data_IF_752641344556
#
_entry.id   IF_752641344556
#
_cell.length_a   1.000
_cell.length_b   1.000
_cell.length_c   1.000
_cell.angle_alpha   90.00
_cell.angle_beta   90.00
_cell.angle_gamma   90.00
#
_symmetry.space_group_name_H-M   'P 1'
#
loop_
_entity.id
_entity.type
_entity.pdbx_description
1 polymer ?
#
# COMPACT_ATOMS: atom_id res chain seq x y z
N UNK A 1 -0.12 21.40 -18.83
CA UNK A 1 -1.33 20.55 -18.73
C UNK A 1 -1.78 19.77 -17.75
N UNK A 2 -1.63 20.28 -16.64
CA UNK A 2 -1.91 19.29 -15.44
C UNK A 2 -3.17 18.80 -14.95
N UNK A 3 -4.48 18.39 -15.96
CA UNK A 3 -5.92 18.33 -15.08
C UNK A 3 -5.90 17.16 -15.17
N UNK A 4 -5.44 15.88 -15.43
CA UNK A 4 -5.66 14.85 -15.85
C UNK A 4 -5.56 13.51 -14.44
N UNK A 5 -4.35 13.98 -14.12
CA UNK A 5 -4.42 13.25 -12.27
C UNK A 5 -5.30 13.64 -11.32
N UNK A 6 -5.92 14.66 -11.33
CA UNK A 6 -6.86 15.32 -10.62
C UNK A 6 -7.96 14.18 -9.94
N UNK A 7 -8.46 13.10 -11.17
CA UNK A 7 -9.81 12.59 -11.67
C UNK A 7 -9.96 11.55 -10.73
N UNK A 8 -8.57 10.67 -10.67
CA UNK A 8 -9.09 8.89 -10.40
C UNK A 8 -8.62 8.89 -9.25
N UNK A 9 -8.28 10.12 -8.25
CA UNK A 9 -7.97 9.62 -6.82
C UNK A 9 -9.07 10.21 -5.59
N UNK A 10 -10.59 10.70 -6.67
CA UNK A 10 -11.99 10.20 -6.18
C UNK A 10 -12.61 9.78 -5.40
N UNK A 11 -12.64 8.41 -5.57
CA UNK A 11 -13.19 7.58 -5.04
C UNK A 11 -11.98 6.53 -3.57
N UNK A 12 -12.42 6.64 -2.60
CA UNK A 12 -11.77 5.82 -1.97
C UNK A 12 -10.34 6.56 -1.66
N UNK A 13 -9.80 7.70 -1.35
CA UNK A 13 -8.50 8.32 -1.04
C UNK A 13 -7.74 7.83 0.09
N UNK A 14 -8.54 7.25 0.76
CA UNK A 14 -7.88 6.99 1.83
C UNK A 14 -7.12 5.52 1.10
N UNK A 15 -7.50 4.27 0.17
CA UNK A 15 -6.88 3.51 -0.33
C UNK A 15 -6.07 3.67 -1.49
N UNK A 16 -4.83 3.42 -1.25
CA UNK A 16 -4.05 3.47 -2.70
C UNK A 16 -2.87 2.47 -3.10
N UNK A 17 -3.68 1.69 -3.85
CA UNK A 17 -2.96 0.65 -5.11
C UNK A 17 -1.33 0.85 -5.14
N UNK A 18 -0.81 0.28 -4.56
CA UNK A 18 1.11 0.25 -4.76
C UNK A 18 1.58 -0.78 -5.79
N UNK A 19 0.29 -1.64 -5.61
CA UNK A 19 1.35 -3.17 -6.65
C UNK A 19 0.25 -3.76 -6.82
N UNK A 20 -0.50 -4.72 -7.41
CA UNK A 20 -0.91 -5.68 -7.83
C UNK A 20 -1.74 -6.72 -6.10
N UNK A 21 -2.61 -6.56 -5.58
CA UNK A 21 -2.51 -7.29 -4.07
C UNK A 21 -2.01 -6.94 -3.11
N UNK A 22 -0.99 -5.18 -3.62
CA UNK A 22 -0.50 -4.48 -1.97
C UNK A 22 -1.41 -3.06 -2.23
N UNK A 23 -1.65 -2.59 -0.95
CA UNK A 23 -3.05 -1.25 -0.95
C UNK A 23 -2.20 -0.81 -0.10
N UNK A 24 -2.05 0.56 0.08
CA UNK A 24 -1.65 1.44 1.46
C UNK A 24 -3.23 1.85 1.85
N UNK A 25 -3.38 1.96 3.33
CA UNK A 25 -4.50 2.27 3.81
C UNK A 25 -4.28 3.56 5.11
N UNK A 26 -4.81 4.94 4.85
CA UNK A 26 -4.56 6.12 5.12
C UNK A 26 -5.37 5.90 6.73
N UNK A 27 -5.45 5.62 7.59
CA UNK A 27 -6.12 5.57 9.33
C UNK A 27 -6.16 6.33 9.59
N UNK A 28 -6.72 7.00 10.74
CA UNK A 28 -6.67 7.64 12.05
C UNK A 28 -6.94 7.11 13.24
N UNK A 29 -6.27 6.79 14.05
CA UNK A 29 -6.52 6.08 15.03
C UNK A 29 -6.76 6.83 16.20
N UNK A 30 -7.92 6.23 17.17
CA UNK A 30 -8.38 6.74 17.91
C UNK A 30 -8.51 5.90 19.21
N UNK A 31 -7.16 5.81 19.89
CA UNK A 31 -6.85 5.28 20.98
C UNK A 31 -7.92 5.25 22.27
N UNK A 32 -7.78 4.34 23.17
CA UNK A 32 -8.92 4.62 24.63
C UNK A 32 -10.10 4.03 24.02
N UNK A 33 -10.53 3.86 23.25
CA UNK A 33 -12.02 3.27 23.31
C UNK A 33 -12.33 1.98 23.71
N UNK A 34 -13.75 1.88 23.58
CA UNK A 34 -14.05 0.65 24.41
C UNK A 34 -13.92 -0.47 23.67
N UNK A 35 -14.64 -0.19 22.27
CA UNK A 35 -14.01 -1.22 21.56
C UNK A 35 -13.56 -0.73 20.05
N UNK A 36 -12.70 -2.02 19.74
CA UNK A 36 -12.33 -1.15 17.91
C UNK A 36 -12.89 -1.92 16.74
N UNK A 37 -12.99 -0.55 16.32
CA UNK A 37 -14.36 -0.43 15.41
C UNK A 37 -13.83 0.74 14.71
N UNK A 38 -15.06 1.07 13.35
CA UNK A 38 -14.72 2.56 12.55
C UNK A 38 -15.84 3.58 13.14
N UNK A 39 -15.08 4.49 13.49
CA UNK A 39 -15.60 5.38 14.05
C UNK A 39 -16.67 5.94 13.04
N UNK A 40 -16.46 6.00 11.58
CA UNK A 40 -17.37 6.96 11.00
C UNK A 40 -17.33 5.81 9.85
N UNK A 41 -18.31 5.24 9.30
CA UNK A 41 -18.81 4.67 8.00
C UNK A 41 -17.87 4.99 7.16
N UNK A 42 -17.00 4.38 6.14
CA UNK A 42 -16.24 4.53 4.99
C UNK A 42 -16.92 4.53 3.68
N UNK A 43 -17.13 6.29 3.38
CA UNK A 43 -17.84 6.79 2.26
C UNK A 43 -16.58 7.23 1.23
N UNK A 44 -16.67 6.78 -0.30
CA UNK A 44 -16.22 6.91 -1.40
C UNK A 44 -14.98 8.46 -1.48
N UNK A 45 -15.87 9.24 -0.66
CA UNK A 45 -14.76 10.61 -0.22
C UNK A 45 -13.59 10.89 0.67
N UNK A 46 -13.58 9.67 1.48
CA UNK A 46 -13.23 9.78 2.96
C UNK A 46 -11.82 9.51 2.36
N UNK A 47 -10.81 10.49 3.30
CA UNK A 47 -9.12 10.37 2.89
C UNK A 47 -8.77 9.56 4.30
N UNK A 48 -9.18 9.75 4.99
CA UNK A 48 -8.72 8.87 5.94
C UNK A 48 -9.57 7.87 6.90
N UNK A 49 -9.20 6.53 6.46
CA UNK A 49 -10.19 5.81 8.40
C UNK A 49 -10.72 6.35 9.14
N UNK A 50 -11.10 7.04 10.18
CA UNK A 50 -11.37 6.77 11.19
C UNK A 50 -11.73 5.63 11.99
N UNK A 51 -10.49 5.37 12.83
CA UNK A 51 -11.09 3.64 13.63
C UNK A 51 -10.39 4.13 15.46
N UNK A 52 -11.38 3.30 15.89
CA UNK A 52 -11.29 3.77 17.06
C UNK A 52 -10.38 2.01 17.55
N UNK A 53 -9.91 2.22 19.02
CA UNK A 53 -8.99 0.89 18.87
C UNK A 53 -9.39 0.62 20.55
N UNK A 54 -9.83 0.23 20.82
CA UNK A 54 -9.51 -0.67 22.59
C UNK A 54 -8.22 -0.95 23.48
N UNK A 55 -7.15 -0.17 22.55
CA UNK A 55 -6.25 0.10 23.30
C UNK A 55 -5.04 1.02 24.02
N UNK A 56 -5.05 1.17 24.93
CA UNK A 56 -4.51 2.55 25.61
C UNK A 56 -3.42 3.04 24.64
N UNK A 57 -3.48 4.58 24.68
CA UNK A 57 -2.25 5.00 23.75
C UNK A 57 -0.49 4.63 24.29
N UNK A 58 -0.45 3.38 24.59
CA UNK A 58 1.09 2.98 24.98
C UNK A 58 1.87 2.85 23.98
N UNK A 59 3.23 2.81 23.99
CA UNK A 59 3.79 2.95 23.22
C UNK A 59 3.82 1.04 22.35
N UNK A 60 3.32 0.93 21.70
CA UNK A 60 2.89 -0.55 20.59
C UNK A 60 1.57 -0.72 20.39
N UNK A 61 1.18 -0.77 21.92
CA UNK A 61 -0.25 -1.35 22.13
C UNK A 61 -1.32 -1.00 20.96
N UNK A 62 -1.49 0.31 20.81
CA UNK A 62 -2.67 0.71 20.15
C UNK A 62 -2.41 0.21 18.57
N UNK A 63 -1.34 0.01 18.29
CA UNK A 63 -0.69 -0.47 16.84
C UNK A 63 -0.99 -1.73 16.71
N UNK A 64 -0.37 -2.43 17.58
CA UNK A 64 -0.83 -4.12 17.42
C UNK A 64 -1.99 -3.98 17.74
N UNK A 65 -3.11 -3.65 18.90
CA UNK A 65 -4.22 -3.91 18.67
C UNK A 65 -4.90 -3.17 17.09
N UNK A 66 -4.61 -1.87 16.31
CA UNK A 66 -5.05 -1.45 15.47
C UNK A 66 -4.80 -2.78 14.09
N UNK A 67 -3.56 -3.35 13.93
CA UNK A 67 -3.25 -4.49 13.14
C UNK A 67 -4.22 -5.34 13.04
N UNK A 68 -4.06 -5.72 14.20
CA UNK A 68 -4.96 -6.96 14.63
C UNK A 68 -6.17 -6.79 13.96
N UNK A 69 -6.74 -5.74 14.65
CA UNK A 69 -8.72 -5.63 14.40
C UNK A 69 -8.50 -5.75 12.34
N UNK A 70 -7.65 -4.73 11.71
CA UNK A 70 -7.71 -4.53 10.18
C UNK A 70 -7.75 -5.96 10.05
N UNK A 71 -6.10 -6.73 10.42
CA UNK A 71 -6.31 -8.23 9.76
C UNK A 71 -7.84 -9.06 9.91
N UNK A 72 -8.02 -9.44 11.11
CA UNK A 72 -9.66 -9.87 11.32
C UNK A 72 -10.50 -9.42 10.20
N UNK A 73 -10.81 -7.96 10.44
CA UNK A 73 -11.79 -7.24 9.37
C UNK A 73 -12.03 -7.68 8.01
N UNK A 74 -10.74 -7.44 7.23
CA UNK A 74 -10.55 -7.62 5.93
C UNK A 74 -10.49 -9.22 6.00
N UNK A 75 -9.89 -9.81 6.62
CA UNK A 75 -9.81 -11.66 6.75
C UNK A 75 -12.19 -11.77 6.62
N UNK A 76 -12.34 -11.37 7.27
CA UNK A 76 -13.64 -11.80 7.90
C UNK A 76 -14.36 -11.36 6.37
N UNK A 77 -14.39 -10.24 6.25
CA UNK A 77 -14.90 -9.55 4.94
C UNK A 77 -15.00 -9.98 3.36
N UNK A 78 -13.18 -10.23 3.48
CA UNK A 78 -13.11 -10.77 2.29
C UNK A 78 -13.66 -12.46 2.44
N UNK A 79 -13.73 -12.99 3.38
CA UNK A 79 -14.15 -14.56 3.43
C UNK A 79 -15.78 -14.01 2.99
N UNK A 80 -16.82 -13.14 3.34
CA UNK A 80 -17.95 -12.96 3.15
C UNK A 80 -18.41 -12.74 1.91
N UNK A 81 -17.61 -11.95 1.01
CA UNK A 81 -17.55 -11.89 -0.42
C UNK A 81 -17.12 -12.89 -1.11
N UNK A 82 -16.26 -13.67 -0.69
CA UNK A 82 -16.32 -15.01 -1.45
C UNK A 82 -17.30 -15.98 -1.31
N UNK A 83 -18.27 -15.96 -0.52
CA UNK A 83 -18.99 -16.93 -0.15
C UNK A 83 -20.44 -16.35 -1.00
N UNK A 84 -20.43 -14.66 -1.35
CA UNK A 84 -21.46 -14.26 -2.44
C UNK A 84 -21.48 -13.00 -2.64
N UNK A 85 -20.41 -13.11 -3.91
CA UNK A 85 -19.92 -11.82 -4.31
C UNK A 85 -20.94 -10.85 -5.01
N UNK A 86 -21.83 -11.50 -5.34
CA UNK A 86 -22.79 -10.55 -6.11
C UNK A 86 -23.71 -10.24 -4.60
N UNK A 87 -24.35 -9.97 -3.58
CA UNK A 87 -24.84 -9.65 -2.49
C UNK A 87 -23.96 -8.98 -1.98
N UNK A 88 -22.96 -8.79 -1.67
CA UNK A 88 -21.39 -8.30 -0.84
C UNK A 88 -21.79 -7.64 -1.16
N UNK A 89 -21.23 -6.87 -3.08
CA UNK A 89 -20.85 -5.55 -3.06
C UNK A 89 -22.54 -4.97 -3.53
N UNK A 90 -23.49 -5.39 -4.01
CA UNK A 90 -24.53 -4.81 -4.18
C UNK A 90 -25.22 -3.25 -3.46
N UNK A 91 -24.90 -3.40 -2.32
CA UNK A 91 -24.99 -1.95 -1.26
C UNK A 91 -23.59 -0.94 -0.70
N UNK A 92 -22.58 -1.35 -1.59
CA UNK A 92 -21.33 -0.89 -2.03
C UNK A 92 -21.13 0.12 -3.17
N UNK A 93 -20.36 0.51 -3.28
CA UNK A 93 -19.69 2.07 -4.17
C UNK A 93 -19.12 1.23 -5.19
N UNK A 94 -18.90 -0.35 -4.79
CA UNK A 94 -17.81 -1.41 -5.98
C UNK A 94 -17.66 -1.08 -7.40
N UNK A 95 -19.07 -1.09 -7.93
CA UNK A 95 -19.49 -0.22 -9.63
C UNK A 95 -18.67 0.49 -9.95
N UNK A 96 -18.76 1.76 -8.94
CA UNK A 96 -18.06 2.99 -9.26
C UNK A 96 -16.17 3.06 -9.11
N UNK A 97 -16.05 2.14 -8.14
CA UNK A 97 -14.87 2.08 -7.87
C UNK A 97 -14.04 1.40 -9.60
N UNK A 98 -14.55 0.20 -9.78
CA UNK A 98 -14.46 -0.64 -10.91
C UNK A 98 -14.39 0.07 -12.31
N UNK A 99 -15.14 0.92 -12.20
CA UNK A 99 -15.45 2.11 -13.32
C UNK A 99 -13.94 2.78 -13.78
N UNK A 100 -13.62 3.06 -11.80
CA UNK A 100 -12.29 4.30 -11.85
C UNK A 100 -11.02 3.16 -12.34
N UNK A 101 -11.25 1.96 -11.77
CA UNK A 101 -10.06 1.11 -12.01
C UNK A 101 -9.90 1.02 -13.52
N UNK A 102 -10.42 0.65 -14.06
CA UNK A 102 -11.04 0.20 -15.60
C UNK A 102 -9.74 1.84 -16.07
N UNK A 103 -10.66 2.73 -15.61
CA UNK A 103 -10.13 4.29 -16.50
C UNK A 103 -8.85 4.26 -16.04
N UNK A 104 -8.40 3.98 -14.68
CA UNK A 104 -6.79 3.99 -14.07
C UNK A 104 -6.27 3.20 -15.68
N UNK A 105 -6.14 1.96 -15.20
CA UNK A 105 -5.64 0.70 -16.12
C UNK A 105 -5.32 1.33 -17.92
N UNK A 106 -6.37 1.71 -18.45
CA UNK A 106 -6.85 2.26 -19.65
C UNK A 106 -5.49 3.38 -19.95
N UNK A 107 -5.39 4.20 -19.45
CA UNK A 107 -4.26 5.17 -19.17
C UNK A 107 -2.78 5.11 -19.30
N UNK A 108 -2.78 4.03 -18.18
CA UNK A 108 -1.51 3.68 -17.76
C UNK A 108 -0.88 2.89 -19.25
N UNK A 109 -2.03 2.20 -19.37
CA UNK A 109 -1.91 1.29 -20.73
C UNK A 109 -1.04 2.16 -22.22
N UNK A 110 -1.92 3.48 -22.40
CA UNK A 110 -1.75 4.69 -23.63
C UNK A 110 -0.79 5.10 -22.70
N UNK A 111 -0.05 5.53 -21.98
CA UNK A 111 1.30 6.11 -21.60
C UNK A 111 2.52 5.55 -22.12
N UNK A 112 2.29 4.02 -22.06
CA UNK A 112 3.49 3.08 -22.27
C UNK A 112 3.43 3.07 -23.97
N UNK A 113 2.34 3.15 -24.50
CA UNK A 113 2.32 2.97 -26.26
C UNK A 113 3.04 4.46 -26.87
N UNK A 114 3.22 5.96 -26.23
CA UNK A 114 3.44 6.93 -26.75
C UNK A 114 5.07 7.15 -26.69
N UNK A 115 6.10 6.13 -26.32
CA UNK A 115 7.49 6.01 -26.28
C UNK A 115 8.28 5.45 -27.71
N UNK A 116 7.87 5.11 -28.44
CA UNK A 116 8.24 4.56 -29.98
C UNK A 116 7.38 5.61 -30.95
N UNK A 117 8.27 6.94 -30.96
CA UNK A 117 8.20 7.59 -32.10
C UNK A 117 9.27 8.81 -32.19
N UNK A 118 10.02 8.58 -32.90
CA UNK A 118 11.26 8.91 -32.79
C UNK A 118 11.63 10.50 -33.29
N UNK A 119 12.69 11.43 -32.90
CA UNK A 119 12.92 12.44 -33.89
C UNK A 119 14.14 12.79 -33.72
N UNK A 120 14.90 13.19 -34.98
CA UNK A 120 15.97 13.79 -35.45
C UNK A 120 16.44 15.17 -35.71
N UNK A 121 17.33 15.49 -34.63
CA UNK A 121 18.49 16.49 -35.06
C UNK A 121 19.48 16.76 -34.00
N UNK A 122 20.46 16.94 -34.52
CA UNK A 122 21.59 17.80 -34.58
C UNK A 122 21.84 18.94 -33.17
N UNK A 123 23.14 18.84 -33.22
CA UNK A 123 23.26 19.97 -32.27
C UNK A 123 24.46 20.24 -31.43
N UNK A 124 25.57 21.10 -32.11
CA UNK A 124 26.52 21.20 -31.35
C UNK A 124 27.55 21.28 -29.78
N UNK A 125 28.55 20.71 -30.13
CA UNK A 125 30.00 21.33 -29.26
C UNK A 125 29.88 22.25 -28.01
N UNK A 126 29.58 21.96 -27.15
CA UNK A 126 30.03 22.52 -26.01
C UNK A 126 31.92 22.08 -25.22
N UNK A 127 32.39 22.66 -24.83
CA UNK A 127 34.11 22.58 -24.85
C UNK A 127 34.18 23.18 -23.05
N UNK A 128 34.38 21.78 -21.92
CA UNK A 128 35.39 22.27 -20.98
C UNK A 128 36.39 21.71 -20.35
N UNK A 129 37.43 21.90 -19.99
CA UNK A 129 38.18 21.45 -19.94
C UNK A 129 38.47 21.21 -18.78
N UNK A 130 40.06 20.15 -18.07
CA UNK A 130 40.31 19.25 -17.37
C UNK A 130 41.11 20.26 -16.55
N UNK A 131 41.16 19.76 -14.83
CA UNK A 131 42.45 19.63 -14.20
C UNK A 131 41.89 18.77 -13.11
N UNK A 132 42.30 17.46 -12.62
CA UNK A 132 43.51 16.76 -11.89
C UNK A 132 43.77 17.38 -10.79
N UNK A 133 44.06 16.83 -9.80
CA UNK A 133 44.93 15.09 -9.69
C UNK A 133 44.61 14.72 -8.11
N UNK A 134 44.41 13.70 -7.48
CA UNK A 134 45.76 13.11 -7.25
C UNK A 134 45.21 11.84 -6.07
N UNK A 135 46.37 10.73 -6.01
CA UNK A 135 46.51 9.45 -5.61
C UNK A 135 45.97 9.64 -4.05
N UNK A 136 45.60 7.97 -3.10
CA UNK A 136 46.36 7.07 -2.85
C UNK A 136 45.60 5.68 -2.94
N UNK A 137 46.26 4.47 -2.93
CA UNK A 137 46.10 3.41 -2.49
C UNK A 137 46.76 2.70 -1.28
N UNK A 138 47.08 1.98 -0.95
CA UNK A 138 46.39 0.74 -0.25
C UNK A 138 47.13 0.68 0.79
N UNK A 139 46.70 -0.05 2.24
CA UNK A 139 47.38 -1.08 3.27
C UNK A 139 46.37 -2.25 3.57
N UNK A 140 46.84 -3.42 3.81
CA UNK A 140 46.52 -4.61 4.41
C UNK A 140 46.40 -4.69 5.35
N UNK A 141 45.63 -5.41 6.57
CA UNK A 141 45.79 -6.73 7.51
C UNK A 141 45.63 -6.81 8.98
N UNK A 142 45.25 -8.16 9.18
CA UNK A 142 43.51 -8.26 10.07
C UNK A 142 43.93 -9.00 11.67
N UNK A 143 42.97 -9.50 12.14
CA UNK A 143 42.68 -10.34 13.10
C UNK A 143 41.61 -11.30 13.65
N UNK A 144 41.98 -12.59 13.60
CA UNK A 144 40.31 -13.71 13.56
C UNK A 144 40.42 -13.17 15.65
N UNK A 145 38.81 -13.88 15.41
CA UNK A 145 38.63 -14.09 16.74
C UNK A 145 37.06 -14.99 16.38
N UNK A 146 36.93 -16.37 16.83
CA UNK A 146 35.51 -17.56 16.06
C UNK A 146 34.52 -17.41 17.22
N UNK A 147 33.53 -17.86 16.73
CA UNK A 147 32.30 -18.56 17.54
C UNK A 147 31.31 -18.23 18.36
N UNK A 148 29.79 -18.05 17.79
CA UNK A 148 29.10 -19.66 16.93
C UNK A 148 27.68 -19.25 16.81
N UNK A 149 27.22 -19.71 15.88
CA UNK A 149 25.69 -20.57 16.63
C UNK A 149 24.71 -19.55 15.79
N UNK A 150 24.08 -20.31 14.30
CA UNK A 150 22.73 -20.07 14.46
C UNK A 150 21.91 -19.40 13.96
N UNK A 151 21.54 -19.22 12.53
CA UNK A 151 20.80 -19.38 11.41
C UNK A 151 19.72 -19.73 12.35
N UNK A 152 18.34 -18.62 11.82
CA UNK A 152 16.86 -19.37 10.69
C UNK A 152 16.89 -18.80 9.78
N UNK A 153 17.25 -19.18 8.18
CA UNK A 153 16.77 -19.78 7.10
C UNK A 153 15.21 -19.14 7.42
N UNK A 154 15.60 -17.92 6.99
CA UNK A 154 14.28 -17.14 6.40
C UNK A 154 14.09 -17.28 4.77
N UNK A 155 13.37 -18.08 4.22
CA UNK A 155 13.43 -18.64 2.63
C UNK A 155 13.33 -17.34 1.79
N UNK A 156 14.79 -17.19 1.06
CA UNK A 156 14.64 -16.77 -0.26
C UNK A 156 13.52 -16.71 -1.17
N UNK A 157 12.51 -15.91 -1.03
CA UNK A 157 11.21 -16.37 -2.15
C UNK A 157 11.75 -15.25 -3.21
N UNK A 158 12.47 -16.19 -4.08
CA UNK A 158 12.55 -15.51 -5.33
C UNK A 158 11.59 -16.06 -6.05
N UNK A 159 10.48 -15.34 -6.10
CA UNK A 159 9.47 -15.51 -7.32
C UNK A 159 8.99 -14.02 -8.34
N UNK A 160 9.32 -14.90 -9.36
CA UNK A 160 8.57 -13.44 -11.08
C UNK A 160 7.35 -13.88 -10.79
N UNK A 161 6.63 -12.59 -11.74
CA UNK A 161 5.06 -12.39 -12.19
C UNK A 161 4.14 -12.24 -11.05
N UNK A 162 3.12 -11.17 -11.77
CA UNK A 162 2.40 -10.11 -10.74
C UNK A 162 1.17 -11.14 -9.94
N UNK A 163 1.86 -12.63 -9.32
CA UNK A 163 0.39 -13.22 -8.48
C UNK A 163 -0.03 -12.28 -7.35
N UNK A 164 -1.28 -12.16 -7.11
CA UNK A 164 -2.26 -11.93 -5.93
C UNK A 164 -1.05 -12.67 -4.72
N UNK A 165 -1.28 -12.33 -3.65
CA UNK A 165 -1.21 -13.33 -2.40
C UNK A 165 -1.96 -14.27 -2.34
N UNK A 166 -1.82 -15.31 -1.40
CA UNK A 166 -2.88 -16.45 -0.52
C UNK A 166 -3.57 -16.03 0.15
N UNK A 167 -3.16 -15.06 0.78
CA UNK A 167 -3.42 -14.26 2.14
C UNK A 167 -3.68 -13.09 2.50
N UNK A 168 -4.17 -12.46 3.66
CA UNK A 168 -4.88 -10.72 4.01
C UNK A 168 -3.18 -10.98 4.89
N UNK A 169 -2.86 -10.04 4.90
CA UNK A 169 -1.83 -9.33 6.32
C UNK A 169 -1.70 -7.81 5.88
N UNK A 170 -1.50 -7.49 7.16
CA UNK A 170 -1.79 -5.82 7.61
C UNK A 170 -0.78 -5.44 8.33
N UNK A 171 0.42 -4.84 7.88
CA UNK A 171 1.80 -3.91 8.74
C UNK A 171 1.59 -2.63 8.91
N UNK A 172 2.11 -2.23 9.59
CA UNK A 172 2.62 -0.87 9.70
C UNK A 172 3.66 -0.35 8.74
N UNK A 173 3.57 0.62 8.07
CA UNK A 173 4.39 1.15 7.07
C UNK A 173 4.85 2.80 7.83
N UNK A 174 3.98 3.56 8.18
CA UNK A 174 4.57 4.62 9.20
C UNK A 174 3.28 5.19 10.04
N UNK A 175 3.99 6.39 10.61
CA UNK A 175 2.93 6.13 11.76
C UNK A 175 3.05 5.80 13.49
N UNK A 176 4.34 4.85 13.66
CA UNK A 176 4.49 4.08 14.79
C UNK A 176 3.18 4.81 16.12
N UNK A 177 3.87 5.92 16.39
CA UNK A 177 3.85 7.11 17.18
C UNK A 177 2.73 7.97 17.08
N UNK A 178 2.04 7.83 15.99
CA UNK A 178 1.04 8.97 15.01
C UNK A 178 -0.34 8.59 15.32
N UNK A 179 -1.77 9.27 15.45
CA UNK A 179 -2.47 8.83 14.89
C UNK A 179 -3.07 8.35 13.93
N UNK A 180 -2.69 9.48 12.79
CA UNK A 180 -2.16 9.11 11.69
C UNK A 180 -1.68 7.97 11.26
N UNK A 181 -2.26 7.11 10.64
CA UNK A 181 -0.77 5.78 10.23
C UNK A 181 -1.27 5.58 8.98
N UNK A 182 -0.05 4.91 7.94
CA UNK A 182 -0.25 4.23 7.12
C UNK A 182 0.51 2.82 7.26
N UNK A 183 -0.97 1.81 6.87
CA UNK A 183 -0.64 0.65 7.11
C UNK A 183 -0.66 0.01 5.55
N UNK A 184 0.18 -1.15 5.28
CA UNK A 184 0.09 -1.88 3.79
C UNK A 184 -0.86 -3.06 4.20
N UNK A 185 -1.63 -3.26 3.38
CA UNK A 185 -3.05 -4.36 3.19
C UNK A 185 -2.30 -5.25 2.08
N UNK A 186 -1.85 -6.41 2.45
CA UNK A 186 -1.74 -7.72 1.71
C UNK A 186 -2.98 -8.27 1.01
N UNK A 187 -3.60 -8.35 0.31
CA UNK A 187 -4.91 -8.82 -0.25
C UNK A 187 -5.12 -9.52 -1.44
N UNK A 188 -5.63 -10.50 -1.38
CA UNK A 188 -5.87 -11.66 -2.40
C UNK A 188 -6.86 -10.87 -3.29
N UNK A 189 -7.30 -10.22 -3.74
CA UNK A 189 -8.04 -9.43 -4.64
C UNK A 189 -7.88 -7.95 -5.22
N UNK A 190 -8.86 -7.44 -5.91
CA UNK A 190 -8.32 -6.68 -6.24
C UNK A 190 -8.52 -4.84 -5.57
N UNK A 191 -8.24 -3.82 -5.83
CA UNK A 191 -9.16 -2.61 -4.69
C UNK A 191 -10.19 -2.65 -4.53
N UNK A 192 -10.89 -2.47 -5.80
CA UNK A 192 -12.69 -1.98 -5.50
C UNK A 192 -12.90 -3.78 -4.39
N UNK A 193 -12.96 -4.44 -4.47
CA UNK A 193 -13.06 -5.22 -3.45
C UNK A 193 -12.88 -5.31 -2.09
N UNK A 194 -11.40 -4.64 -1.80
CA UNK A 194 -11.04 -4.43 -0.75
C UNK A 194 -11.83 -3.16 -0.13
N UNK A 195 -12.07 -1.78 -1.28
CA UNK A 195 -12.59 -1.14 -0.86
C UNK A 195 -14.03 -1.27 0.06
N UNK A 196 -14.93 -2.56 -1.21
CA UNK A 196 -15.98 -2.65 -0.76
C UNK A 196 -16.09 -3.85 0.78
N UNK A 197 -15.00 -4.48 1.08
CA UNK A 197 -15.30 -5.21 2.41
C UNK A 197 -14.82 -3.62 3.27
N UNK A 198 -14.39 -2.74 2.95
CA UNK A 198 -14.00 -1.90 4.07
C UNK A 198 -15.17 -0.54 4.13
N UNK A 199 -15.74 -0.55 2.93
CA UNK A 199 -16.91 0.41 3.57
C UNK A 199 -17.74 -0.49 4.16
N UNK A 200 -18.39 -2.01 3.60
CA UNK A 200 -19.44 -2.61 4.30
C UNK A 200 -19.22 -2.97 5.99
N UNK A 201 -17.89 -3.49 6.28
CA UNK A 201 -17.56 -3.69 7.93
C UNK A 201 -17.46 -2.58 8.47
N UNK A 202 -17.15 -0.73 7.83
CA UNK A 202 -17.45 0.11 8.57
C UNK A 202 -18.77 0.84 9.03
N UNK A 203 -19.55 -0.04 8.34
CA UNK A 203 -21.11 0.45 9.05
C UNK A 203 -21.51 -0.96 9.24
N UNK A 204 -20.81 -1.55 9.94
CA UNK A 204 -20.89 -3.18 11.15
C UNK A 204 -21.08 -2.81 12.55
#
# INVERSE_FOLDING_TARGET
>A
MHATWTCLRLMFPCVVQVQPGNYLLTVHAKPSARASEFAAPLTPSVTEADVRIAAPPMEGQANAELLRYLNELVERGFRAMKADHAGYVKDTSYAQVMAADLATSAFAAQSAQCSRGGDKKTGRKGKSKNAAATSFTPSSMPHKGASGSQQPKESKAALSEAELPDRVEVSLVRGGTSREKKVLVVFPGTRAQLAAVLEKESRS
#
